data_IF_765067504364
#
_entry.id   IF_765067504364
#
_cell.length_a   1.000
_cell.length_b   1.000
_cell.length_c   1.000
_cell.angle_alpha   90.00
_cell.angle_beta   90.00
_cell.angle_gamma   90.00
#
_symmetry.space_group_name_H-M   'P 1'
#
loop_
_entity.id
_entity.type
_entity.pdbx_description
1 polymer ?
#
# COMPACT_ATOMS: atom_id res chain seq x y z
N UNK A 1 -1.12 36.81 -16.63
CA UNK A 1 -1.62 35.75 -16.44
C UNK A 1 -1.06 35.21 -15.04
N UNK A 2 -0.95 36.04 -14.10
CA UNK A 2 0.16 35.67 -13.15
C UNK A 2 0.80 34.16 -12.64
N UNK A 3 1.61 33.80 -12.93
CA UNK A 3 2.37 32.68 -12.36
C UNK A 3 2.95 32.96 -10.73
N UNK A 4 1.67 33.27 -9.77
CA UNK A 4 2.23 33.36 -8.32
C UNK A 4 1.73 32.27 -7.85
N UNK A 5 1.91 30.51 -8.09
CA UNK A 5 1.33 29.98 -7.46
C UNK A 5 2.71 28.79 -7.64
N UNK A 6 3.87 29.28 -7.88
CA UNK A 6 5.31 28.37 -7.81
C UNK A 6 6.48 28.15 -6.44
N UNK A 7 5.60 28.61 -5.80
CA UNK A 7 6.12 29.20 -3.81
C UNK A 7 5.42 29.74 -2.99
N UNK A 8 4.30 28.63 -2.67
CA UNK A 8 3.86 29.29 -0.90
C UNK A 8 5.15 28.77 -0.15
N UNK A 9 5.86 29.99 0.07
CA UNK A 9 6.86 30.01 1.26
C UNK A 9 7.78 28.46 1.75
N UNK A 10 8.62 28.33 1.94
CA UNK A 10 9.33 27.32 2.63
C UNK A 10 9.29 28.33 4.04
N UNK A 11 8.06 28.48 4.83
CA UNK A 11 7.72 29.09 5.87
C UNK A 11 8.27 28.26 7.11
N UNK A 12 9.29 28.72 7.72
CA UNK A 12 10.47 28.49 8.79
C UNK A 12 10.08 29.47 10.00
N UNK A 13 8.89 29.01 11.04
CA UNK A 13 8.62 29.65 12.19
C UNK A 13 9.77 30.32 13.17
N UNK A 14 9.83 30.88 13.78
CA UNK A 14 10.92 31.34 14.72
C UNK A 14 10.70 30.75 15.68
N UNK A 15 9.49 30.56 16.25
CA UNK A 15 9.22 29.63 17.11
C UNK A 15 9.27 27.77 16.86
N UNK A 16 9.63 27.00 17.70
CA UNK A 16 10.05 25.45 16.75
C UNK A 16 8.14 24.70 17.18
N UNK A 17 7.73 25.45 18.20
CA UNK A 17 6.47 25.00 18.38
C UNK A 17 4.97 25.26 17.65
N UNK A 18 5.38 25.85 16.52
CA UNK A 18 4.07 26.45 15.55
C UNK A 18 4.47 24.83 14.77
N UNK A 19 5.76 24.07 14.57
CA UNK A 19 5.75 22.94 13.65
C UNK A 19 4.93 21.56 14.12
N UNK A 20 4.62 21.96 15.76
CA UNK A 20 3.92 21.14 16.31
C UNK A 20 2.54 20.06 15.34
N UNK A 21 1.54 20.84 15.13
CA UNK A 21 0.84 20.60 14.60
C UNK A 21 1.10 19.34 13.24
N UNK A 22 2.60 20.23 12.14
CA UNK A 22 2.64 19.31 11.19
C UNK A 22 3.42 18.45 11.36
N UNK A 23 4.00 17.88 12.45
CA UNK A 23 4.68 17.35 13.20
C UNK A 23 3.17 15.94 13.27
N UNK A 24 2.28 15.99 14.31
CA UNK A 24 1.26 14.83 14.15
C UNK A 24 0.38 14.78 13.08
N UNK A 25 0.80 15.87 12.17
CA UNK A 25 -0.35 15.43 11.21
C UNK A 25 0.29 14.10 9.74
N UNK A 26 2.20 14.59 10.07
CA UNK A 26 3.09 13.33 9.53
C UNK A 26 2.93 12.10 10.63
N UNK A 27 2.89 11.90 11.45
CA UNK A 27 2.78 11.22 12.35
C UNK A 27 1.40 10.45 12.20
N UNK A 28 0.15 10.77 11.83
CA UNK A 28 -0.67 10.24 11.39
C UNK A 28 -0.76 9.26 10.17
N UNK A 29 -0.55 10.47 9.18
CA UNK A 29 -0.49 10.02 8.06
C UNK A 29 0.91 8.72 7.32
N UNK A 30 1.52 8.83 8.34
CA UNK A 30 2.65 7.95 8.61
C UNK A 30 2.19 6.28 8.94
N UNK A 31 1.18 6.81 10.19
CA UNK A 31 0.75 5.27 10.49
C UNK A 31 -0.43 4.93 9.84
N UNK A 32 -1.46 5.82 9.09
CA UNK A 32 -2.33 5.72 8.29
C UNK A 32 -1.54 4.57 7.34
N UNK A 33 -0.62 5.06 6.64
CA UNK A 33 0.54 4.50 5.25
C UNK A 33 0.36 3.09 5.99
N UNK A 34 1.53 2.95 6.93
CA UNK A 34 1.66 1.76 7.59
C UNK A 34 0.89 0.43 8.11
N UNK A 35 -0.41 0.89 8.00
CA UNK A 35 -1.44 0.29 8.75
C UNK A 35 -2.35 -0.10 7.44
N UNK A 36 -2.23 0.48 5.89
CA UNK A 36 -2.66 0.07 4.81
C UNK A 36 -1.64 -0.05 3.99
N UNK A 37 -0.57 -0.57 3.90
CA UNK A 37 0.31 -1.21 3.84
C UNK A 37 0.41 -3.02 4.36
N UNK A 38 0.09 -2.64 5.55
CA UNK A 38 0.30 -3.97 6.33
C UNK A 38 -1.04 -4.81 6.12
N UNK A 39 -2.18 -4.24 5.22
CA UNK A 39 -3.44 -4.83 5.39
C UNK A 39 -3.38 -5.19 4.24
N UNK A 40 -3.04 -4.28 3.27
CA UNK A 40 -2.65 -5.07 1.39
C UNK A 40 -1.97 -6.10 1.51
N UNK A 41 -0.55 -6.36 2.12
CA UNK A 41 0.34 -7.18 2.44
C UNK A 41 -0.71 -8.44 2.61
N UNK A 42 -1.34 -8.52 4.09
CA UNK A 42 -1.62 -9.19 4.68
C UNK A 42 -3.24 -10.15 3.79
N UNK A 43 -3.40 -9.37 2.89
CA UNK A 43 -4.46 -9.43 1.88
C UNK A 43 -4.05 -10.69 0.75
N UNK A 44 -3.37 -9.67 -0.19
CA UNK A 44 -2.45 -10.04 -1.20
C UNK A 44 -1.51 -11.58 -0.71
N UNK A 45 -1.17 -12.01 0.45
CA UNK A 45 -0.62 -13.39 0.81
C UNK A 45 -1.63 -14.44 0.78
N UNK A 46 -2.77 -13.85 1.45
CA UNK A 46 -3.97 -14.75 1.31
C UNK A 46 -4.38 -15.36 0.10
N UNK A 47 -4.58 -14.34 -1.01
CA UNK A 47 -5.29 -13.83 -2.44
C UNK A 47 -4.13 -15.50 -3.04
N UNK A 48 -3.13 -15.08 -3.17
CA UNK A 48 -1.92 -15.93 -3.53
C UNK A 48 -1.92 -17.44 -3.57
N UNK A 49 -2.07 -17.68 -1.90
CA UNK A 49 -1.80 -18.68 -1.19
C UNK A 49 -3.00 -19.46 -1.78
N UNK A 50 -4.45 -19.12 -2.16
CA UNK A 50 -5.51 -19.51 -2.84
C UNK A 50 -5.87 -19.86 -3.93
N UNK A 51 -4.90 -18.58 -4.89
CA UNK A 51 -4.65 -18.56 -6.18
C UNK A 51 -3.82 -20.17 -6.44
N UNK A 52 -2.22 -20.06 -6.26
CA UNK A 52 -1.94 -21.55 -5.91
C UNK A 52 -2.30 -22.51 -5.25
N UNK A 53 -3.44 -22.46 -5.02
CA UNK A 53 -4.21 -23.80 -4.44
C UNK A 53 -5.20 -24.41 -5.90
N UNK A 54 -5.70 -23.30 -5.85
CA UNK A 54 -6.84 -23.69 -7.79
C UNK A 54 -6.17 -24.29 -8.61
N UNK A 55 -4.78 -23.42 -8.52
CA UNK A 55 -3.69 -23.20 -10.11
C UNK A 55 -3.58 -25.02 -10.15
N UNK A 56 -2.93 -25.31 -8.99
CA UNK A 56 -2.51 -26.49 -8.74
C UNK A 56 -3.11 -28.01 -8.92
N UNK A 57 -4.11 -27.61 -8.41
CA UNK A 57 -5.33 -28.48 -8.61
C UNK A 57 -6.06 -28.68 -10.23
N UNK A 58 -6.26 -27.46 -10.93
CA UNK A 58 -6.43 -27.90 -12.42
C UNK A 58 -5.60 -28.53 -13.38
N UNK A 59 -4.24 -27.97 -12.65
CA UNK A 59 -3.06 -28.81 -13.45
C UNK A 59 -3.47 -30.36 -13.19
N UNK A 60 -3.49 -30.59 -11.82
CA UNK A 60 -3.39 -31.96 -11.54
C UNK A 60 -4.69 -33.15 -12.41
N UNK A 61 -5.85 -32.39 -12.70
CA UNK A 61 -6.92 -32.83 -13.12
C UNK A 61 -6.77 -33.10 -14.23
N UNK A 62 -6.01 -32.09 -15.32
CA UNK A 62 -5.69 -31.90 -16.31
C UNK A 62 -4.82 -33.00 -16.70
N UNK A 63 -3.78 -33.16 -15.82
CA UNK A 63 -2.74 -34.44 -16.13
C UNK A 63 -3.22 -35.66 -15.60
N UNK A 64 -4.15 -35.71 -14.70
CA UNK A 64 -5.00 -36.99 -14.92
C UNK A 64 -6.01 -37.71 -16.19
N UNK A 65 -6.43 -36.31 -16.43
CA UNK A 65 -7.67 -36.52 -17.77
C UNK A 65 -6.49 -36.56 -18.87
N UNK A 66 -5.42 -35.73 -19.35
CA UNK A 66 -4.57 -36.89 -20.32
C UNK A 66 -3.75 -38.27 -20.48
N UNK A 67 -4.01 -38.95 -19.07
CA UNK A 67 -3.52 -39.87 -18.90
C UNK A 67 -4.40 -41.46 -18.80
N UNK A 68 -5.96 -40.93 -19.01
CA UNK A 68 -6.96 -41.77 -18.96
C UNK A 68 -7.63 -41.61 -20.44
N UNK A 69 -6.89 -41.33 -21.57
CA UNK A 69 -7.33 -41.53 -23.13
C UNK A 69 -6.17 -42.01 -23.50
#
# INVERSE_FOLDING_TARGET
MNLYILMPFLYFPEDKTEYIPAVISLIIFMTLACVAMYIFYKKSKKDEKEFNKKYSEQLQQVAKNNNEK
#
